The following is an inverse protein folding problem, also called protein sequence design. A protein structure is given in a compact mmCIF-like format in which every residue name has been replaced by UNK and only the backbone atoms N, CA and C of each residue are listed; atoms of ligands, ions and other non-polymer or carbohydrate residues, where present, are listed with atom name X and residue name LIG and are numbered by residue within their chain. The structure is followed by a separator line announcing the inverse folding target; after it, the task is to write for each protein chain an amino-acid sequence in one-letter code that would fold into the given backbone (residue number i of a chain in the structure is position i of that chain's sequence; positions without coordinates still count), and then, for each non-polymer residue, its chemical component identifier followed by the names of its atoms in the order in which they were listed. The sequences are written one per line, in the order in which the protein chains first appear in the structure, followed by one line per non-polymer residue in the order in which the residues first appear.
data_IF_499137957850
#
_entry.id   IF_499137957850
#
_cell.length_a   1.000
_cell.length_b   1.000
_cell.length_c   1.000
_cell.angle_alpha   90.00
_cell.angle_beta   90.00
_cell.angle_gamma   90.00
#
_symmetry.space_group_name_H-M   'P 1'
#
loop_
_entity.id
_entity.type
_entity.pdbx_description
1 polymer ?
#
# COMPACT_ATOMS: atom_id res chain seq x y z
N UNK A 1 2.05 -29.18 0.18
CA UNK A 1 0.77 -28.62 -0.54
C UNK A 1 -0.27 -27.29 0.23
N UNK A 2 0.06 -26.79 1.90
CA UNK A 2 -0.27 -25.57 2.42
C UNK A 2 0.31 -24.72 2.25
N UNK A 3 1.45 -24.33 1.92
CA UNK A 3 2.41 -23.54 1.48
C UNK A 3 1.88 -21.71 0.74
N UNK A 4 0.85 -22.32 0.27
CA UNK A 4 0.44 -20.98 -0.49
C UNK A 4 -0.90 -20.11 0.14
N UNK A 5 -1.31 -20.04 1.39
CA UNK A 5 -2.62 -19.62 1.54
C UNK A 5 -2.37 -18.00 1.99
N UNK A 6 -1.15 -17.32 2.80
CA UNK A 6 -1.16 -16.12 2.75
C UNK A 6 0.02 -15.64 2.18
N UNK A 7 0.73 -15.97 1.42
CA UNK A 7 1.76 -15.18 0.32
C UNK A 7 1.77 -14.34 -0.64
N UNK A 8 0.23 -14.53 -1.43
CA UNK A 8 -0.81 -13.59 -2.22
C UNK A 8 -0.83 -12.36 -1.47
N UNK A 9 -1.46 -12.24 -0.20
CA UNK A 9 -2.10 -11.07 0.82
C UNK A 9 -0.77 -10.37 0.87
N UNK A 10 0.10 -11.36 1.84
CA UNK A 10 1.65 -10.61 1.55
C UNK A 10 2.60 -9.88 0.63
N UNK A 11 2.23 -10.66 -0.51
CA UNK A 11 3.16 -10.46 -1.93
C UNK A 11 2.17 -8.76 -1.89
N UNK A 12 0.96 -8.91 -1.85
CA UNK A 12 -0.11 -7.97 -2.67
C UNK A 12 -0.19 -6.37 -1.64
N UNK A 13 -0.14 -6.82 -0.49
CA UNK A 13 0.50 -5.67 1.03
C UNK A 13 1.69 -5.38 0.23
N UNK A 14 2.55 -6.07 0.48
CA UNK A 14 4.31 -5.65 0.35
C UNK A 14 4.04 -4.45 -0.73
N UNK A 15 4.08 -5.14 -1.85
CA UNK A 15 3.24 -4.52 -3.52
C UNK A 15 2.95 -2.42 -2.95
N UNK A 16 1.75 -2.78 -2.45
CA UNK A 16 1.02 -1.74 -2.12
C UNK A 16 1.76 -0.85 -0.87
N UNK A 17 2.26 -1.31 0.05
CA UNK A 17 3.26 -0.78 1.37
C UNK A 17 4.16 0.17 0.12
N UNK A 18 5.04 -0.65 -0.72
CA UNK A 18 6.37 -0.15 -1.24
C UNK A 18 6.04 1.10 -2.24
N UNK A 19 4.65 1.16 -3.03
CA UNK A 19 4.44 1.67 -3.87
C UNK A 19 3.90 3.22 -2.98
N UNK A 20 2.97 3.25 -1.87
CA UNK A 20 2.20 3.67 -1.00
C UNK A 20 3.59 5.13 -0.01
N UNK A 21 4.47 3.90 -0.23
CA UNK A 21 5.75 4.81 0.78
C UNK A 21 6.49 5.74 -0.56
N UNK A 22 7.36 5.50 -1.64
CA UNK A 22 7.46 6.01 -2.87
C UNK A 22 6.45 7.14 -3.16
N UNK A 23 4.96 6.78 -2.71
CA UNK A 23 3.87 7.82 -3.21
C UNK A 23 3.97 8.98 -2.02
N UNK A 24 4.14 8.13 -0.60
CA UNK A 24 4.46 9.44 0.21
C UNK A 24 5.12 10.20 0.63
N UNK A 25 6.60 9.61 0.00
CA UNK A 25 7.48 10.62 -0.47
C UNK A 25 7.27 11.87 -1.64
N UNK A 26 6.54 11.91 -2.28
CA UNK A 26 6.03 12.66 -3.03
C UNK A 26 5.40 13.71 -2.62
N UNK A 27 4.89 13.99 -1.61
CA UNK A 27 3.99 14.78 -1.23
C UNK A 27 4.77 15.81 -0.39
N UNK A 28 4.25 16.75 -0.27
CA UNK A 28 5.40 18.23 -0.04
C UNK A 28 5.00 19.00 1.28
N UNK A 29 4.01 18.48 1.81
CA UNK A 29 3.46 19.04 3.20
C UNK A 29 3.95 17.73 4.70
N UNK A 30 5.01 18.33 5.27
CA UNK A 30 5.06 17.26 6.27
C UNK A 30 4.20 16.40 6.99
N UNK A 31 2.80 17.06 7.39
CA UNK A 31 1.39 16.99 7.60
C UNK A 31 0.65 15.88 6.38
N UNK A 32 0.88 15.89 5.55
CA UNK A 32 0.41 15.36 4.43
C UNK A 32 0.48 14.00 4.72
N UNK A 33 -1.07 13.37 4.15
CA UNK A 33 -1.22 11.69 4.55
C UNK A 33 -1.68 11.26 3.56
N UNK A 34 -1.05 10.11 2.73
CA UNK A 34 -1.69 9.67 1.26
C UNK A 34 -2.20 8.12 1.98
N UNK A 35 -3.76 8.03 1.46
CA UNK A 35 -4.25 6.72 1.94
C UNK A 35 -4.47 6.14 0.36
N UNK A 36 -3.94 4.77 0.45
CA UNK A 36 -4.76 3.99 -0.88
C UNK A 36 -5.43 3.16 -0.14
N UNK A 37 -6.68 2.89 -0.75
CA UNK A 37 -7.92 1.57 -0.67
C UNK A 37 -7.97 1.37 -1.79
N UNK A 38 -8.17 -0.12 -1.58
CA UNK A 38 -8.45 -1.25 -2.70
C UNK A 38 -9.65 -1.90 -1.84
N UNK A 39 -10.87 -1.53 -2.82
CA UNK A 39 -12.11 -2.25 -2.48
C UNK A 39 -12.31 -3.54 -3.36
N UNK A 40 -12.59 -4.69 -3.79
CA UNK A 40 -12.28 -5.66 -4.36
C UNK A 40 -13.66 -6.72 -4.11
N UNK A 41 -13.74 -7.19 -4.96
CA UNK A 41 -15.12 -8.69 -4.93
C UNK A 41 -14.34 -10.11 -4.67
N UNK A 42 -13.31 -9.92 -4.99
CA UNK A 42 -12.39 -11.27 -4.82
C UNK A 42 -12.26 -11.73 -3.07
N UNK A 43 -11.59 -12.48 -2.92
CA UNK A 43 -11.42 -13.21 -2.20
C UNK A 43 -10.55 -12.19 -0.97
N UNK A 44 -9.64 -11.61 -1.74
CA UNK A 44 -8.94 -10.64 -0.18
C UNK A 44 -9.92 -9.66 0.15
N UNK A 45 -10.63 -9.17 -0.46
CA UNK A 45 -11.80 -7.76 -0.09
C UNK A 45 -11.44 -6.34 -0.23
N UNK A 46 -9.98 -6.70 -0.51
CA UNK A 46 -9.58 -5.40 0.00
C UNK A 46 -8.10 -5.09 0.55
N UNK A 47 -7.54 -4.03 0.65
CA UNK A 47 -6.57 -3.15 1.46
C UNK A 47 -6.55 -2.14 1.63
N UNK A 48 -6.06 -1.52 2.79
CA UNK A 48 -5.67 -0.37 3.22
C UNK A 48 -4.31 -0.33 3.73
N UNK A 49 -3.74 1.56 2.69
CA UNK A 49 -2.18 1.91 3.17
C UNK A 49 -2.75 3.13 3.43
N UNK A 50 -1.95 3.66 4.61
CA UNK A 50 -1.22 5.03 5.01
C UNK A 50 0.09 5.28 4.49
N UNK A 51 0.53 6.07 4.19
CA UNK A 51 2.18 6.47 3.66
C UNK A 51 2.39 8.62 3.69
N UNK A 52 3.19 8.61 4.78
CA UNK A 52 3.46 9.53 4.98
C UNK A 52 4.73 10.48 4.11
N UNK A 53 5.42 11.98 4.10
CA UNK A 53 6.35 12.91 3.09
C UNK A 53 7.20 12.42 3.83
N UNK A 54 7.70 10.98 5.39
CA UNK A 54 8.87 10.88 5.58
C UNK A 54 9.27 9.20 5.92
N UNK A 55 8.29 8.73 4.49
CA UNK A 55 8.55 7.35 4.48
C UNK A 55 7.83 6.55 5.21
N UNK A 56 7.68 7.02 6.20
CA UNK A 56 6.61 6.13 6.74
C UNK A 56 5.21 5.34 6.58
N UNK A 57 4.94 4.36 6.88
CA UNK A 57 3.81 3.52 6.37
C UNK A 57 3.17 2.31 7.11
N UNK A 58 2.20 2.23 6.89
CA UNK A 58 1.40 1.30 7.50
C UNK A 58 0.31 0.42 6.55
N UNK A 59 -0.25 0.05 6.86
CA UNK A 59 -1.09 -0.81 6.10
C UNK A 59 -1.86 -2.31 6.38
N UNK A 60 -2.83 -2.65 6.07
CA UNK A 60 -3.50 -3.94 6.48
C UNK A 60 -4.63 -4.54 5.07
N UNK A 61 -4.74 -5.68 5.37
CA UNK A 61 -5.50 -6.72 4.41
C UNK A 61 -7.32 -6.63 5.21
N UNK A 62 -7.84 -6.54 4.44
CA UNK A 62 -9.43 -6.98 4.86
C UNK A 62 -9.60 -8.17 5.20
N UNK A 63 -9.40 -9.39 4.81
CA UNK A 63 -9.25 -10.70 4.26
C UNK A 63 -7.43 -11.65 4.58
N UNK A 64 -6.64 -11.66 5.29
CA UNK A 64 -5.39 -11.74 5.41
C UNK A 64 -5.64 -12.96 5.00
N UNK A 65 -6.32 -14.56 5.54
CA UNK A 65 -6.32 -15.48 5.01
C UNK A 65 -6.62 -16.15 4.06
N UNK A 66 -6.22 -15.79 2.49
CA UNK A 66 -6.98 -16.12 1.15
C UNK A 66 -6.44 -17.77 0.15
N UNK A 67 -7.06 -18.60 0.30
CA UNK A 67 -6.99 -19.43 -0.49
C UNK A 67 -6.70 -19.91 -1.72
N UNK A 68 -5.80 -19.53 -2.93
CA UNK A 68 -6.16 -19.92 -3.84
C UNK A 68 -5.15 -20.71 -4.89
N UNK A 69 -5.24 -21.33 -6.18
CA UNK A 69 -3.96 -21.79 -6.62
C UNK A 69 -2.85 -21.04 -7.49
N UNK A 70 -2.14 -21.11 -7.46
CA UNK A 70 -1.19 -20.72 -8.80
C UNK A 70 -1.60 -20.32 -9.76
N UNK A 71 -1.13 -18.96 -10.47
CA UNK A 71 -2.09 -18.90 -11.81
C UNK A 71 -1.21 -19.72 -12.86
N UNK A 72 -1.34 -19.86 -14.01
CA UNK A 72 -0.90 -20.46 -15.36
C UNK A 72 0.32 -20.82 -15.51
N UNK A 73 1.23 -19.53 -15.15
CA UNK A 73 2.30 -19.47 -15.09
C UNK A 73 3.49 -19.93 -13.65
N UNK A 74 2.70 -20.56 -12.80
CA UNK A 74 3.19 -21.04 -11.37
C UNK A 74 3.44 -19.95 -10.67
N UNK A 75 3.44 -18.88 -10.88
CA UNK A 75 3.48 -17.51 -9.64
C UNK A 75 2.20 -17.72 -8.78
N UNK A 76 2.29 -16.71 -7.89
CA UNK A 76 1.35 -16.13 -6.49
C UNK A 76 0.07 -15.51 -7.57
N UNK A 77 -0.92 -15.70 -7.80
CA UNK A 77 -1.84 -15.21 -8.34
C UNK A 77 -2.56 -13.77 -7.20
N UNK A 78 -1.96 -12.60 -7.47
CA UNK A 78 -2.55 -11.27 -7.12
C UNK A 78 -3.77 -11.13 -7.28
N UNK A 79 -3.75 -10.96 -8.61
CA UNK A 79 -4.79 -10.43 -9.37
C UNK A 79 -6.25 -11.48 -9.05
N UNK A 80 -6.40 -12.80 -9.23
CA UNK A 80 -6.97 -13.72 -8.79
C UNK A 80 -7.77 -13.34 -7.01
N UNK A 81 -6.59 -12.85 -6.40
CA UNK A 81 -6.91 -12.76 -4.79
C UNK A 81 -7.89 -11.14 -4.68
N UNK A 82 -7.59 -10.61 -5.94
CA UNK A 82 -8.57 -8.87 -5.91
C UNK A 82 -9.65 -9.16 -6.73
N UNK A 83 -9.59 -9.46 -7.68
CA UNK A 83 -10.81 -10.02 -8.84
C UNK A 83 -10.87 -8.41 -9.17
N UNK A 84 -12.48 -8.00 -9.53
CA UNK A 84 -12.73 -6.65 -9.82
C UNK A 84 -13.35 -6.26 -8.81
N UNK A 85 -12.48 -4.70 -8.68
CA UNK A 85 -12.61 -3.80 -7.66
C UNK A 85 -12.16 -2.17 -8.07
N UNK A 86 -12.38 -1.67 -7.09
CA UNK A 86 -11.42 -0.33 -7.34
C UNK A 86 -10.58 0.31 -6.11
N UNK A 87 -9.47 0.97 -6.69
CA UNK A 87 -8.51 1.74 -5.98
C UNK A 87 -8.70 3.14 -6.01
N UNK A 88 -8.53 3.86 -4.62
CA UNK A 88 -9.31 5.21 -4.33
C UNK A 88 -7.75 5.51 -4.38
N UNK A 89 -6.98 6.52 -4.32
CA UNK A 89 -5.78 7.71 -3.54
C UNK A 89 -6.31 8.85 -3.20
N UNK A 90 -6.30 8.81 -1.93
CA UNK A 90 -6.92 9.83 -1.04
C UNK A 90 -5.24 10.70 -0.65
N UNK A 91 -5.10 11.87 -0.63
CA UNK A 91 -4.19 13.00 -0.71
C UNK A 91 -4.83 13.72 0.43
N UNK A 92 -4.94 14.01 1.67
CA UNK A 92 -4.86 14.80 2.81
C UNK A 92 -3.72 15.76 2.61
N UNK A 93 -4.15 17.00 2.14
CA UNK A 93 -3.30 18.12 2.34
C UNK A 93 -3.22 18.74 3.34
N UNK A 94 -4.17 18.89 4.23
CA UNK A 94 -4.59 19.62 5.01
C UNK A 94 -5.80 20.83 4.88
N UNK A 95 -6.65 20.73 3.55
CA UNK A 95 -6.96 21.26 3.08
C UNK A 95 -8.62 20.97 3.03
N UNK A 96 -9.57 22.08 3.23
CA UNK A 96 -10.90 21.78 3.60
C UNK A 96 -11.47 19.99 3.26
N UNK A 97 -11.39 19.48 1.96
CA UNK A 97 -11.00 18.54 1.42
C UNK A 97 -10.38 17.55 0.95
N UNK A 98 -9.83 16.19 1.04
CA UNK A 98 -8.51 15.79 0.37
C UNK A 98 -9.12 15.41 -1.06
N UNK A 99 -7.66 15.11 -1.83
CA UNK A 99 -8.15 14.89 -3.00
C UNK A 99 -8.01 13.77 -3.12
N UNK A 100 -9.28 13.24 -4.01
CA UNK A 100 -9.45 11.79 -4.15
C UNK A 100 -9.54 11.74 -5.81
N UNK A 101 -8.27 10.55 -6.19
CA UNK A 101 -8.24 10.14 -7.56
C UNK A 101 -8.88 8.58 -7.44
N UNK A 102 -9.46 7.95 -7.82
CA UNK A 102 -10.19 6.56 -8.13
C UNK A 102 -10.56 6.12 -9.68
N UNK A 103 -9.82 4.83 -9.81
CA UNK A 103 -9.92 4.07 -10.76
C UNK A 103 -10.48 2.50 -10.52
N UNK A 104 -10.77 2.29 -11.30
CA UNK A 104 -11.19 0.33 -11.42
C UNK A 104 -10.00 -0.25 -11.58
N UNK A 105 -10.26 -0.95 -10.77
CA UNK A 105 -8.65 -2.49 -11.34
C UNK A 105 -8.86 -2.75 -13.13
N UNK A 106 -7.50 -2.78 -13.29
CA UNK A 106 -6.91 -3.14 -15.02
C UNK A 106 -6.80 -4.63 -15.07
N UNK A 107 -5.70 -4.89 -13.53
CA UNK A 107 -5.40 -6.44 -13.65
C UNK A 107 -5.46 -7.09 -12.13
N UNK A 108 -5.44 -5.91 -11.20
CA UNK A 108 -5.37 -6.31 -9.83
C UNK A 108 -3.75 -6.67 -9.65
N UNK A 109 -2.92 -6.42 -10.79
CA UNK A 109 -1.22 -6.45 -10.17
C UNK A 109 -1.21 -5.07 -9.72
N UNK A 110 -1.16 -4.46 -9.18
CA UNK A 110 -0.95 -3.34 -8.03
C UNK A 110 0.49 -2.56 -8.94
N UNK A 111 0.91 -2.74 -9.00
CA UNK A 111 2.21 -2.14 -9.98
C UNK A 111 1.46 -1.66 -11.39
N UNK A 112 0.69 -2.41 -12.09
CA UNK A 112 0.24 -2.34 -13.21
C UNK A 112 -1.21 -1.46 -12.83
N UNK A 113 -2.03 -1.30 -11.87
CA UNK A 113 -3.11 -0.48 -11.38
C UNK A 113 -2.66 0.99 -11.13
N UNK A 114 -1.23 0.85 -9.92
CA UNK A 114 -0.69 1.74 -10.15
C UNK A 114 -0.47 2.98 -11.26
N UNK A 115 0.82 2.00 -12.33
CA UNK A 115 0.70 2.84 -13.73
C UNK A 115 -0.55 3.69 -14.41
N UNK A 116 -2.01 2.31 -14.27
CA UNK A 116 -2.78 3.11 -14.76
C UNK A 116 -3.51 4.39 -14.07
N UNK A 117 -3.20 4.22 -12.28
CA UNK A 117 -4.13 5.51 -11.88
C UNK A 117 -2.97 6.66 -12.21
N UNK A 118 -1.83 6.66 -12.46
CA UNK A 118 -0.63 7.83 -12.64
C UNK A 118 -1.19 8.35 -14.17
N UNK A 119 -1.62 7.27 -15.27
CA UNK A 119 -2.09 7.78 -16.60
C UNK A 119 -3.51 8.54 -16.75
N UNK A 120 -4.05 8.08 -15.77
CA UNK A 120 -5.33 8.65 -16.01
C UNK A 120 -5.91 9.56 -14.70
N UNK A 121 -5.69 9.50 -13.82
CA UNK A 121 -6.59 10.33 -12.37
C UNK A 121 -5.29 11.29 -12.40
N UNK A 122 -3.64 11.25 -12.64
CA UNK A 122 -2.82 12.22 -12.20
C UNK A 122 -2.30 12.98 -13.78
N UNK A 123 -2.65 12.50 -14.72
CA UNK A 123 -2.21 12.64 -15.79
C UNK A 123 -1.01 12.66 -15.94
N UNK A 124 -0.21 12.07 -15.66
CA UNK A 124 1.46 11.83 -15.47
C UNK A 124 1.63 10.54 -16.01
N UNK A 125 2.12 10.27 -17.37
CA UNK A 125 2.89 9.07 -17.85
C UNK A 125 3.79 8.87 -16.88
N UNK A 126 3.70 7.35 -16.12
CA UNK A 126 4.69 6.73 -15.33
C UNK A 126 4.76 5.02 -16.14
N UNK A 127 5.70 4.98 -15.00
CA UNK A 127 6.28 3.50 -15.06
C UNK A 127 6.50 2.99 -13.25
N UNK A 128 5.58 2.22 -13.30
CA UNK A 128 6.01 1.28 -12.16
C UNK A 128 6.01 0.08 -11.57
N UNK A 129 7.43 -0.13 -11.38
CA UNK A 129 7.59 -1.28 -10.95
C UNK A 129 8.08 -2.18 -9.02
N UNK A 130 6.98 -3.31 -8.74
CA UNK A 130 6.78 -3.41 -7.92
C UNK A 130 7.24 -4.91 -7.49
N UNK A 131 8.13 -5.41 -6.25
CA UNK A 131 8.75 -6.89 -6.23
C UNK A 131 8.51 -7.24 -4.36
N UNK A 132 7.66 -8.46 -4.33
CA UNK A 132 8.04 -8.81 -3.16
C UNK A 132 8.31 -10.19 -2.76
N UNK A 133 9.30 -10.68 -2.30
CA UNK A 133 10.06 -12.34 -2.29
C UNK A 133 9.58 -12.65 -1.14
N UNK A 134 8.67 -13.74 -0.96
CA UNK A 134 8.21 -14.28 0.09
C UNK A 134 9.13 -15.80 0.56
N UNK A 135 9.29 -16.05 1.30
CA UNK A 135 9.60 -16.90 2.16
C UNK A 135 9.21 -18.58 2.33
N UNK A 136 9.00 -19.23 2.28
CA UNK A 136 8.27 -20.49 2.57
C UNK A 136 7.92 -20.72 4.03
N UNK A 137 8.53 -19.89 4.92
CA UNK A 137 8.01 -19.76 6.29
C UNK A 137 6.85 -18.25 6.33
N UNK A 138 6.45 -18.25 5.29
CA UNK A 138 5.65 -16.45 4.79
C UNK A 138 6.29 -15.33 5.33
N UNK A 139 7.59 -15.19 5.68
CA UNK A 139 8.35 -13.65 6.11
C UNK A 139 8.36 -13.38 4.63
N UNK A 140 8.64 -11.96 4.59
CA UNK A 140 9.37 -10.79 3.32
C UNK A 140 10.37 -11.27 3.43
N UNK A 141 10.94 -11.93 2.72
CA UNK A 141 12.35 -11.66 2.47
C UNK A 141 13.37 -10.10 1.79
N UNK A 142 12.24 -10.09 0.62
CA UNK A 142 12.45 -8.72 0.09
C UNK A 142 11.10 -7.58 -0.47
N UNK A 143 11.29 -6.75 -0.41
CA UNK A 143 10.28 -5.79 -0.86
C UNK A 143 10.35 -4.39 -1.65
N UNK A 144 10.56 -3.84 -2.47
CA UNK A 144 10.64 -3.29 -3.16
C UNK A 144 10.18 -2.62 -4.47
N UNK A 145 10.72 -1.86 -5.02
CA UNK A 145 10.32 -1.30 -6.47
C UNK A 145 10.66 -0.03 -6.80
N UNK A 146 10.41 0.38 -7.57
CA UNK A 146 10.45 2.03 -8.80
C UNK A 146 9.39 2.42 -8.88
N UNK A 147 9.17 3.84 -8.98
CA UNK A 147 8.27 4.78 -9.66
C UNK A 147 8.64 5.61 -10.47
N UNK A 148 9.10 5.86 -11.77
CA UNK A 148 9.30 6.36 -12.99
C UNK A 148 8.82 7.94 -13.61
N UNK A 149 8.39 8.83 -13.23
CA UNK A 149 7.80 9.64 -14.01
C UNK A 149 7.96 10.51 -15.29
N UNK A 150 7.56 10.73 -16.26
CA UNK A 150 8.04 11.23 -17.68
C UNK A 150 7.69 12.83 -16.92
N UNK A 151 8.72 14.15 -17.12
CA UNK A 151 8.58 15.31 -16.87
C UNK A 151 7.70 16.03 -18.43
N UNK A 152 7.03 17.39 -18.03
CA UNK A 152 6.71 17.54 -19.24
C UNK A 152 7.55 18.06 -20.71
N UNK A 153 7.13 17.75 -21.90
CA UNK A 153 7.98 17.77 -22.56
C UNK A 153 9.22 17.22 -22.78
N UNK A 154 9.53 16.32 -22.00
CA UNK A 154 10.53 15.51 -22.13
C UNK A 154 10.55 14.60 -23.77
N UNK A 155 11.61 14.94 -24.49
CA UNK A 155 12.50 14.54 -25.72
C UNK A 155 11.73 13.08 -26.04
N UNK A 156 11.10 12.78 -27.27
CA UNK A 156 10.41 11.65 -27.69
C UNK A 156 11.47 10.00 -27.69
N UNK A 157 13.19 10.79 -28.14
CA UNK A 157 13.91 9.82 -28.45
C UNK A 157 14.39 9.33 -26.49
N UNK A 158 14.25 10.02 -25.97
CA UNK A 158 14.62 9.63 -24.25
C UNK A 158 13.05 8.99 -23.68
N UNK A 159 11.93 9.24 -24.33
CA UNK A 159 10.99 7.95 -24.09
C UNK A 159 11.11 6.88 -24.63
N UNK A 160 11.24 6.95 -25.92
CA UNK A 160 11.37 5.37 -26.20
C UNK A 160 12.97 4.65 -25.92
N UNK A 161 13.81 5.26 -25.56
CA UNK A 161 14.81 4.85 -24.93
C UNK A 161 14.45 4.08 -23.41
N UNK A 162 13.97 4.58 -22.76
CA UNK A 162 13.33 4.42 -21.63
C UNK A 162 12.44 3.55 -21.73
N UNK A 163 11.30 3.25 -22.49
CA UNK A 163 10.15 2.42 -22.70
C UNK A 163 11.05 0.88 -23.17
N UNK A 164 12.10 1.04 -24.02
CA UNK A 164 12.99 0.15 -24.34
C UNK A 164 13.78 -0.66 -22.98
N UNK A 165 14.16 -0.20 -22.40
CA UNK A 165 15.05 -0.31 -21.06
C UNK A 165 14.43 -1.30 -20.17
N UNK A 166 12.92 -0.02 -19.72
CA UNK A 166 11.83 -1.02 -18.91
C UNK A 166 12.04 -2.42 -19.34
N UNK A 167 11.43 -2.89 -20.77
CA UNK A 167 10.71 -4.04 -21.43
C UNK A 167 12.36 -5.20 -20.96
N UNK A 168 13.21 -4.30 -21.08
CA UNK A 168 14.61 -5.39 -22.03
C UNK A 168 15.20 -5.73 -19.79
N UNK A 169 14.99 -5.10 -18.92
CA UNK A 169 15.40 -5.05 -17.26
C UNK A 169 14.62 -6.66 -16.81
N UNK A 170 15.28 -6.85 -16.03
CA UNK A 170 14.82 -8.48 -15.29
C UNK A 170 13.72 -7.66 -14.44
N UNK A 171 13.03 -8.67 -13.84
CA UNK A 171 11.75 -7.73 -12.92
C UNK A 171 12.18 -7.99 -11.33
N UNK A 172 11.66 -6.67 -11.01
CA UNK A 172 11.76 -6.52 -9.93
C UNK A 172 12.49 -7.38 -8.36
N UNK A 173 11.38 -8.29 -8.46
CA UNK A 173 11.73 -9.99 -7.98
C UNK A 173 13.19 -10.65 -8.20
N UNK A 174 13.20 -10.69 -9.43
CA UNK A 174 14.58 -10.99 -9.63
C UNK A 174 15.96 -9.79 -9.10
N UNK A 175 15.78 -8.67 -9.75
CA UNK A 175 16.61 -7.90 -9.53
C UNK A 175 16.82 -7.93 -7.53
N UNK A 176 16.18 -7.93 -6.97
CA UNK A 176 16.25 -7.99 -4.99
C UNK A 176 16.64 -9.08 -4.76
N UNK A 177 16.46 -10.46 -5.57
CA UNK A 177 16.82 -11.71 -5.45
C UNK A 177 18.71 -11.42 -5.53
N UNK A 178 19.18 -10.72 -6.91
CA UNK A 178 20.34 -10.24 -7.14
C UNK A 178 21.30 -9.90 -5.67
N UNK A 179 20.30 -9.19 -5.05
CA UNK A 179 20.59 -8.33 -3.84
C UNK A 179 21.35 -7.16 -4.19
N UNK A 180 20.40 -6.45 -5.62
CA UNK A 180 20.66 -4.95 -6.03
C UNK A 180 20.34 -3.96 -5.04
N UNK A 181 20.82 -2.95 -4.78
CA UNK A 181 20.51 -1.63 -3.96
C UNK A 181 19.53 -0.63 -5.05
N UNK A 182 18.73 -0.27 -4.69
CA UNK A 182 17.56 0.64 -5.45
C UNK A 182 18.71 1.73 -6.39
N UNK A 183 20.10 2.18 -5.63
CA UNK A 183 20.77 2.68 -6.77
C UNK A 183 20.93 1.97 -7.61
N UNK A 184 21.37 1.13 -7.47
CA UNK A 184 22.16 0.05 -8.74
C UNK A 184 20.59 -0.71 -9.48
N UNK A 185 19.14 -0.36 -8.68
CA UNK A 185 18.21 -0.82 -9.74
C UNK A 185 17.93 0.51 -10.84
N UNK A 186 17.90 1.94 -9.85
CA UNK A 186 17.63 3.16 -10.64
C UNK A 186 19.27 3.09 -12.04
N UNK A 187 19.91 2.80 -11.39
CA UNK A 187 21.02 3.06 -12.76
C UNK A 187 20.97 2.39 -13.79
N UNK A 188 20.63 0.88 -13.57
CA UNK A 188 20.41 -0.26 -14.43
C UNK A 188 19.30 0.44 -15.48
N UNK A 189 18.76 1.39 -15.09
CA UNK A 189 17.43 2.15 -15.80
C UNK A 189 17.86 3.22 -16.58
N UNK A 190 18.77 3.79 -15.86
CA UNK A 190 18.34 5.18 -15.74
C UNK A 190 19.71 5.35 -16.08
N UNK A 191 20.67 4.98 -15.66
CA UNK A 191 22.49 5.78 -15.53
C UNK A 191 22.36 6.43 -17.16
N UNK A 192 21.99 5.29 -18.50
CA UNK A 192 22.71 5.88 -19.62
C UNK A 192 21.63 7.14 -20.26
N UNK A 193 21.11 7.79 -19.37
CA UNK A 193 19.90 8.68 -19.42
C UNK A 193 20.54 9.68 -18.62
N UNK A 194 21.66 9.81 -17.33
CA UNK A 194 22.10 10.81 -17.04
C UNK A 194 21.22 10.56 -15.64
N UNK A 195 21.72 9.88 -14.73
CA UNK A 195 20.93 9.44 -13.44
C UNK A 195 21.70 10.67 -12.43
N UNK A 196 20.97 11.34 -11.88
CA UNK A 196 21.05 11.86 -10.33
C UNK A 196 20.39 11.47 -9.68
N UNK A 197 21.05 11.71 -8.20
CA UNK A 197 20.65 10.84 -6.82
C UNK A 197 20.29 11.86 -5.64
N UNK A 198 19.23 12.73 -6.07
CA UNK A 198 19.31 14.04 -4.86
C UNK A 198 18.88 13.67 -3.83
N UNK A 199 18.00 12.78 -3.34
CA UNK A 199 18.14 12.52 -1.65
C UNK A 199 17.78 11.01 -1.32
N UNK A 200 18.16 10.57 -0.18
CA UNK A 200 17.52 8.96 0.15
C UNK A 200 16.42 9.64 1.72
N UNK A 201 15.54 8.48 1.59
CA UNK A 201 15.15 9.03 2.92
C UNK A 201 14.06 7.31 3.59
N UNK A 202 14.63 7.29 4.84
CA UNK A 202 14.13 6.43 5.30
C UNK A 202 13.33 5.47 5.41
N UNK A 203 12.52 4.32 4.69
CA UNK A 203 11.15 3.79 5.03
C UNK A 203 11.17 2.52 6.23
N UNK A 204 9.79 3.19 6.82
CA UNK A 204 9.64 2.18 8.02
C UNK A 204 7.75 2.00 7.83
N UNK A 205 8.23 0.96 8.80
CA UNK A 205 6.50 0.78 9.28
C UNK A 205 6.34 1.27 10.25
N UNK A 206 5.42 2.22 10.51
CA UNK A 206 5.09 3.41 11.61
C UNK A 206 3.47 3.33 12.18
N UNK A 207 3.02 2.82 13.09
CA UNK A 207 1.26 3.18 14.02
C UNK A 207 1.64 3.67 15.12
N UNK A 208 1.18 4.86 14.73
CA UNK A 208 0.84 6.10 15.65
C UNK A 208 -0.70 5.79 16.58
N UNK A 209 -0.98 4.52 16.31
CA UNK A 209 -2.38 4.29 17.38
C UNK A 209 -2.03 4.48 18.77
N UNK A 210 -2.64 4.60 19.35
CA UNK A 210 -2.81 5.18 20.75
C UNK A 210 -4.18 4.90 21.67
N UNK A 211 -3.92 4.84 23.16
CA UNK A 211 -5.27 4.15 23.46
C UNK A 211 -6.33 5.93 23.06
N UNK A 212 -5.89 6.69 23.51
CA UNK A 212 -6.65 7.95 23.08
C UNK A 212 -7.08 8.14 21.61
N UNK A 213 -6.67 7.87 20.63
CA UNK A 213 -7.47 7.41 19.33
C UNK A 213 -8.40 6.75 18.77
N UNK A 214 -7.96 5.33 19.84
CA UNK A 214 -9.34 4.28 19.66
C UNK A 214 -10.21 4.98 20.40
N UNK A 215 -10.11 5.87 21.45
CA UNK A 215 -11.31 6.33 22.64
C UNK A 215 -11.70 6.79 21.51
N UNK A 216 -11.47 8.05 20.88
CA UNK A 216 -12.18 8.99 19.79
C UNK A 216 -12.69 7.88 19.16
N UNK A 217 -12.13 7.19 18.37
CA UNK A 217 -13.10 6.05 17.37
C UNK A 217 -14.60 5.45 18.01
N UNK A 218 -14.23 4.98 18.72
CA UNK A 218 -15.15 4.42 19.99
C UNK A 218 -16.43 5.59 20.34
N UNK A 219 -16.15 6.52 20.52
CA UNK A 219 -17.30 7.74 20.67
C UNK A 219 -17.74 8.90 19.44
N UNK A 220 -17.34 7.86 18.32
CA UNK A 220 -18.22 8.50 17.07
C UNK A 220 -19.14 7.00 16.80
N UNK A 221 -19.48 5.44 17.47
CA UNK A 221 -20.37 4.99 17.16
C UNK A 221 -21.90 5.52 17.85
N UNK A 222 -22.87 4.91 16.89
CA UNK A 222 -24.16 5.56 17.22
C UNK A 222 -24.46 5.29 19.06
N UNK A 223 -25.27 6.29 19.89
CA UNK A 223 -25.80 6.19 20.87
C UNK A 223 -26.25 4.82 21.07
N UNK A 224 -26.47 4.28 19.73
CA UNK A 224 -27.63 2.75 20.27
C UNK A 224 -26.44 1.41 20.55
N UNK A 225 -25.36 1.50 19.80
CA UNK A 225 -24.38 0.81 19.50
C UNK A 225 -23.43 0.94 20.67
N UNK A 226 -23.20 2.10 21.21
CA UNK A 226 -22.58 2.04 22.52
C UNK A 226 -23.39 1.86 23.86
N UNK A 227 -24.45 2.01 24.17
CA UNK A 227 -25.62 1.41 24.79
C UNK A 227 -25.63 -0.08 24.87
N UNK A 228 -25.47 -0.12 23.45
CA UNK A 228 -25.50 -2.35 23.54
C UNK A 228 -24.52 -2.57 24.43
N UNK A 229 -23.27 -2.17 24.02
CA UNK A 229 -21.63 -2.31 24.58
C UNK A 229 -22.01 -2.00 26.42
N UNK A 230 -22.30 -0.91 26.56
CA UNK A 230 -22.22 -0.81 28.07
C UNK A 230 -23.72 -1.77 28.48
N UNK A 231 -24.67 -1.99 28.44
CA UNK A 231 -25.74 -3.04 28.81
C UNK A 231 -25.35 -4.20 29.00
N UNK A 232 -23.98 -4.79 28.22
CA UNK A 232 -23.66 -6.06 27.95
C UNK A 232 -22.68 -6.43 29.49
N UNK A 233 -22.25 -5.45 30.23
CA UNK A 233 -21.45 -5.19 31.19
C UNK A 233 -20.07 -5.85 31.69
N UNK A 234 -19.48 -5.59 29.88
CA UNK A 234 -18.43 -6.29 30.59
C UNK A 234 -17.51 -5.14 29.66
N UNK A 235 -16.09 -5.46 30.04
CA UNK A 235 -14.90 -4.59 29.29
C UNK A 235 -14.54 -5.30 27.70
N UNK A 236 -14.29 -3.86 26.73
CA UNK A 236 -14.08 -4.43 25.39
C UNK A 236 -12.19 -4.67 24.95
N UNK A 237 -12.14 -5.50 24.68
CA UNK A 237 -10.51 -5.55 23.70
C UNK A 237 -10.82 -4.84 22.26
N UNK A 238 -9.99 -3.38 21.84
CA UNK A 238 -10.26 -3.22 20.42
C UNK A 238 -8.75 -3.11 19.90
N UNK A 239 -8.53 -4.31 19.21
CA UNK A 239 -7.09 -4.46 18.21
C UNK A 239 -7.01 -3.42 17.67
N UNK A 240 -5.86 -2.65 16.91
CA UNK A 240 -5.46 -1.96 15.78
C UNK A 240 -5.21 -2.69 14.65
N UNK A 241 -5.88 -2.05 13.71
CA UNK A 241 -6.15 -3.09 12.82
C UNK A 241 -5.05 -3.30 11.52
N UNK A 242 -4.12 -1.89 12.31
CA UNK A 242 -2.61 -1.68 11.29
C UNK A 242 -1.47 -2.49 11.80
N UNK A 243 -1.46 -2.79 13.53
CA UNK A 243 -0.40 -3.19 13.86
C UNK A 243 -0.67 -4.29 14.81
N UNK A 244 -1.91 -4.78 15.64
CA UNK A 244 -2.58 -5.81 16.07
C UNK A 244 -2.06 -5.55 17.53
N UNK A 245 -2.28 -3.93 17.84
CA UNK A 245 -2.28 -3.74 19.43
C UNK A 245 -3.21 -3.57 19.78
N UNK A 246 -3.23 -4.39 21.20
CA UNK A 246 -4.43 -4.00 22.09
C UNK A 246 -4.86 -3.55 22.76
N UNK A 247 -6.29 -2.74 22.72
CA UNK A 247 -6.42 -1.84 23.83
C UNK A 247 -7.53 -2.10 24.55
N UNK A 248 -7.74 -1.49 25.77
CA UNK A 248 -8.85 -2.80 27.08
C UNK A 248 -9.51 -1.36 27.63
N UNK A 249 -10.59 -1.47 27.46
CA UNK A 249 -11.65 -0.65 27.75
C UNK A 249 -12.68 -0.99 28.89
N UNK A 250 -12.00 -0.41 29.89
CA UNK A 250 -13.47 -0.92 30.85
C UNK A 250 -14.87 0.15 31.09
N UNK A 251 -15.94 -0.74 31.76
CA UNK A 251 -17.35 -0.14 31.58
C UNK A 251 -17.41 1.51 31.80
N UNK A 252 -16.39 1.70 33.17
CA UNK A 252 -16.67 3.24 33.37
C UNK A 252 -16.19 4.27 32.01
N UNK A 253 -14.84 4.09 31.59
CA UNK A 253 -14.15 4.64 30.84
C UNK A 253 -15.72 4.46 29.71
N UNK A 254 -16.28 3.87 29.09
CA UNK A 254 -16.99 3.52 27.82
C UNK A 254 -18.02 4.33 28.13
N UNK A 255 -19.18 4.13 29.41
CA UNK A 255 -20.14 5.01 30.16
C UNK A 255 -19.46 6.72 29.80
N UNK A 256 -17.91 6.84 29.92
CA UNK A 256 -17.66 8.45 29.60
C UNK A 256 -17.76 9.01 28.31
N UNK A 257 -17.06 8.12 27.86
CA UNK A 257 -17.55 8.20 26.26
C UNK A 257 -18.59 8.40 25.47
N UNK A 258 -19.77 7.92 26.33
CA UNK A 258 -20.75 8.26 26.09
C UNK A 258 -21.80 9.38 26.15
N UNK A 259 -20.92 10.04 26.78
CA UNK A 259 -21.76 11.97 27.41
C UNK A 259 -21.58 12.33 26.64
#
# INVERSE_FOLDING_TARGET
RQMCIRDRITAALGRLLSGAAMMGTMMKGEKDLLTIQIQCGGPAKGFTVTADANGHVKGFPNVPDVELPLNAQGKLDVGGALGLGVMSVIKDMGLKEPYVGQIALQTGEIAEDLTYYFATSEQVPSAVGLGVLVNPDRSVRQAGGFIIQLMPFTPDDVVDRLEKKITEIASVTEMLEDGKTPEEILELILGELGLEINDTVDAAFQCDCSKERVSRAIATLSRKDLDDIVSDGESIEVKCQFCNKAYHFDIDELKEMRK
#
